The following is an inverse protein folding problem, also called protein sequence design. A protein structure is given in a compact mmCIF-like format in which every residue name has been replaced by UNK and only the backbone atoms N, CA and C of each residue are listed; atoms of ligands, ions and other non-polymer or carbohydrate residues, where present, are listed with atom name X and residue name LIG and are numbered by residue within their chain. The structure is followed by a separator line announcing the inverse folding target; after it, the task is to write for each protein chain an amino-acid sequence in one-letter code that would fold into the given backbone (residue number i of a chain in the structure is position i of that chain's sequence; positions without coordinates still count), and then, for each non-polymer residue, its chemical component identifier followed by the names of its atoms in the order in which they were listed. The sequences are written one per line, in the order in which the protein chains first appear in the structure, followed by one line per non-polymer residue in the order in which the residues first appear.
data_IF_048583888150
#
_entry.id   IF_048583888150
#
_cell.length_a   1.000
_cell.length_b   1.000
_cell.length_c   1.000
_cell.angle_alpha   90.00
_cell.angle_beta   90.00
_cell.angle_gamma   90.00
#
_symmetry.space_group_name_H-M   'P 1'
#
loop_
_entity.id
_entity.type
_entity.pdbx_description
1 polymer ?
#
# COMPACT_ATOMS: atom_id res chain seq x y z
N UNK A 1 -10.51 -9.74 18.41
CA UNK A 1 -9.98 -8.76 18.73
C UNK A 1 -9.68 -8.26 17.68
N UNK A 2 -10.33 -6.83 16.82
CA UNK A 2 -10.02 -6.14 15.58
C UNK A 2 -9.12 -5.27 16.31
N UNK A 3 -8.08 -5.25 15.81
CA UNK A 3 -7.01 -4.26 16.27
C UNK A 3 -7.36 -3.03 15.03
N UNK A 4 -7.80 -1.63 16.13
CA UNK A 4 -8.08 -0.51 15.44
C UNK A 4 -6.81 0.32 15.12
N UNK A 5 -6.51 0.61 14.25
CA UNK A 5 -5.75 1.12 13.20
C UNK A 5 -6.23 2.70 13.09
N UNK A 6 -5.43 3.44 13.22
CA UNK A 6 -5.26 4.97 13.02
C UNK A 6 -4.37 5.24 12.18
N UNK A 7 -5.05 6.31 10.69
CA UNK A 7 -3.86 6.63 9.61
C UNK A 7 -3.70 7.96 9.52
N UNK A 8 -2.88 9.05 10.03
CA UNK A 8 -3.46 10.35 9.42
C UNK A 8 -3.08 10.93 8.22
N UNK A 9 -3.78 11.16 7.47
CA UNK A 9 -4.13 11.58 6.34
C UNK A 9 -4.63 13.32 6.02
N UNK A 10 -4.09 13.73 4.92
CA UNK A 10 -4.32 14.76 4.55
C UNK A 10 -5.53 15.38 4.38
N UNK A 11 -6.42 16.02 4.84
CA UNK A 11 -8.09 16.79 4.06
C UNK A 11 -7.72 16.36 2.89
N UNK A 12 -7.46 16.49 1.86
CA UNK A 12 -7.25 16.09 0.68
C UNK A 12 -7.66 14.95 0.02
N UNK A 13 -6.43 14.09 0.33
CA UNK A 13 -6.80 12.74 0.25
C UNK A 13 -7.91 11.95 1.12
N UNK A 14 -8.36 12.39 2.07
CA UNK A 14 -9.70 11.99 2.81
C UNK A 14 -10.62 12.38 1.91
N UNK A 15 -10.92 13.53 1.31
CA UNK A 15 -11.94 14.00 0.36
C UNK A 15 -12.23 13.13 -1.01
N UNK A 16 -10.63 12.91 -1.35
CA UNK A 16 -10.65 11.79 -2.38
C UNK A 16 -10.71 10.25 -2.07
N UNK A 17 -11.00 9.93 -1.04
CA UNK A 17 -10.94 8.92 -0.64
C UNK A 17 -12.53 8.57 -0.53
N UNK A 18 -12.99 9.51 0.32
CA UNK A 18 -14.71 9.71 0.48
C UNK A 18 -15.27 9.31 -0.87
N UNK A 19 -15.12 10.53 -1.84
CA UNK A 19 -15.44 10.33 -3.48
C UNK A 19 -15.16 8.74 -4.21
N UNK A 20 -14.02 8.50 -3.90
CA UNK A 20 -13.95 7.04 -4.59
C UNK A 20 -14.66 6.59 -4.27
N UNK A 21 -14.93 6.47 -2.69
CA UNK A 21 -15.85 5.50 -1.44
C UNK A 21 -17.51 5.18 -2.37
N UNK A 22 -17.59 6.42 -2.42
CA UNK A 22 -19.06 6.76 -3.44
C UNK A 22 -19.46 6.24 -4.64
N UNK A 23 -18.32 6.28 -5.09
CA UNK A 23 -18.20 5.71 -6.48
C UNK A 23 -17.96 4.63 -6.59
N UNK A 24 -17.69 3.63 -5.26
CA UNK A 24 -16.89 2.55 -5.56
C UNK A 24 -18.58 2.01 -5.35
N UNK A 25 -19.34 2.41 -4.07
CA UNK A 25 -20.49 2.06 -3.63
C UNK A 25 -21.96 1.69 -4.53
N UNK A 26 -21.72 3.10 -5.21
CA UNK A 26 -22.71 3.00 -6.79
C UNK A 26 -22.69 1.82 -7.66
N UNK A 27 -21.09 1.23 -8.02
CA UNK A 27 -20.95 0.36 -8.64
C UNK A 27 -21.17 -0.88 -7.92
N UNK A 28 -20.79 -1.03 -6.91
CA UNK A 28 -21.00 -2.25 -6.04
C UNK A 28 -22.55 -2.55 -5.81
N UNK A 29 -23.65 -1.27 -5.58
CA UNK A 29 -24.18 -1.22 -5.00
C UNK A 29 -24.74 -1.95 -3.46
N UNK A 30 -23.51 -2.10 -2.96
CA UNK A 30 -23.41 -2.32 -1.01
C UNK A 30 -22.72 -1.33 -0.31
N UNK A 31 -22.71 -1.46 1.19
CA UNK A 31 -22.57 -0.34 1.74
C UNK A 31 -20.91 -0.60 1.43
N UNK A 32 -19.52 0.63 1.19
CA UNK A 32 -18.26 0.78 1.21
C UNK A 32 -17.99 0.91 2.54
N UNK A 33 -17.19 0.62 3.05
CA UNK A 33 -16.23 1.42 4.19
C UNK A 33 -14.88 1.65 3.75
N UNK A 34 -14.33 2.50 4.18
CA UNK A 34 -12.96 3.36 3.84
C UNK A 34 -11.87 2.07 3.51
N UNK A 35 -12.08 1.00 4.36
CA UNK A 35 -11.09 -0.13 4.41
C UNK A 35 -11.46 -0.91 3.44
N UNK A 36 -12.75 -1.13 2.70
CA UNK A 36 -13.07 -2.26 1.81
C UNK A 36 -12.70 -0.87 0.33
N UNK A 37 -12.84 0.25 0.38
CA UNK A 37 -12.22 1.57 -0.80
C UNK A 37 -10.26 1.11 -0.71
N UNK A 38 -9.61 1.40 0.44
CA UNK A 38 -8.09 1.24 0.24
C UNK A 38 -7.74 -0.60 -0.11
N UNK A 39 -8.86 -1.20 0.08
CA UNK A 39 -8.37 -2.53 -0.02
C UNK A 39 -8.62 -2.82 -1.55
N UNK A 40 -9.55 -2.13 -2.05
CA UNK A 40 -10.49 -2.28 -3.93
C UNK A 40 -8.42 -1.28 -4.57
N UNK A 41 -8.43 -0.76 -4.27
CA UNK A 41 -7.07 0.38 -4.65
C UNK A 41 -5.79 -0.13 -4.32
N UNK A 42 -5.77 -1.48 -3.50
CA UNK A 42 -4.55 -2.54 -3.73
C UNK A 42 -4.69 -3.37 -4.71
N UNK A 43 -3.88 -3.34 -5.97
CA UNK A 43 -3.59 -4.68 -6.83
C UNK A 43 -2.98 -5.55 -6.05
N UNK A 44 -3.89 -6.77 -6.55
CA UNK A 44 -3.87 -8.15 -6.02
C UNK A 44 -2.54 -8.65 -6.13
N UNK A 45 -1.15 -8.07 -6.91
CA UNK A 45 -0.17 -8.50 -7.07
C UNK A 45 1.33 -7.64 -7.28
N UNK A 46 1.72 -7.84 -6.28
CA UNK A 46 2.78 -6.72 -6.23
C UNK A 46 3.67 -6.44 -7.66
N UNK A 47 3.53 -7.45 -8.47
CA UNK A 47 4.53 -7.22 -9.67
C UNK A 47 3.66 -5.88 -10.53
N UNK A 48 2.35 -5.50 -9.87
CA UNK A 48 1.62 -4.15 -10.78
C UNK A 48 1.68 -3.10 -10.47
N UNK A 49 2.83 -3.12 -8.97
CA UNK A 49 3.58 -2.31 -8.64
C UNK A 49 4.80 -1.66 -9.48
N UNK A 50 5.89 -2.78 -10.00
CA UNK A 50 6.65 -2.51 -10.65
C UNK A 50 6.65 -1.82 -12.10
N UNK A 51 5.51 -1.75 -12.21
CA UNK A 51 5.16 -1.05 -13.43
C UNK A 51 5.34 0.98 -13.30
N UNK A 52 5.69 1.24 -11.70
CA UNK A 52 5.15 2.64 -10.70
C UNK A 52 7.01 2.77 -10.85
N UNK A 53 7.51 1.56 -10.81
CA UNK A 53 9.47 2.04 -10.71
C UNK A 53 9.80 1.41 -11.79
N UNK A 54 10.14 2.53 -12.42
CA UNK A 54 10.50 2.98 -13.56
C UNK A 54 12.49 1.84 -14.54
N UNK A 55 12.70 1.25 -12.83
CA UNK A 55 13.78 0.46 -13.14
C UNK A 55 14.10 -0.62 -11.72
N UNK A 56 12.50 -1.48 -11.56
CA UNK A 56 12.46 -2.27 -10.82
C UNK A 56 13.11 -3.38 -11.31
N UNK A 57 14.36 -3.75 -10.69
CA UNK A 57 14.92 -5.01 -11.26
C UNK A 57 15.47 -5.63 -9.81
N UNK A 58 14.63 -6.78 -9.87
CA UNK A 58 14.18 -7.67 -8.38
C UNK A 58 15.94 -8.37 -7.80
N UNK A 59 16.51 -8.69 -9.06
CA UNK A 59 18.20 -9.10 -8.85
C UNK A 59 19.13 -7.89 -7.96
N UNK A 60 19.02 -6.77 -8.48
CA UNK A 60 19.53 -5.54 -7.91
C UNK A 60 18.71 -5.19 -6.61
N UNK A 61 17.42 -5.07 -6.80
CA UNK A 61 16.94 -4.83 -5.11
C UNK A 61 17.78 -5.89 -4.24
N UNK A 62 17.42 -6.89 -4.54
CA UNK A 62 17.44 -8.30 -3.57
C UNK A 62 19.25 -7.92 -3.07
N UNK A 63 20.13 -7.75 -3.88
CA UNK A 63 21.43 -7.70 -3.75
C UNK A 63 21.58 -6.08 -2.39
N UNK A 64 20.67 -5.24 -3.06
CA UNK A 64 21.18 -3.60 -2.60
C UNK A 64 20.71 -4.50 -0.80
N UNK A 65 19.54 -4.54 -0.75
CA UNK A 65 19.16 -5.33 0.48
C UNK A 65 20.23 -6.23 1.37
N UNK A 66 21.01 -6.86 0.70
CA UNK A 66 21.76 -7.86 1.07
C UNK A 66 23.02 -7.40 1.70
N UNK A 67 23.14 -6.07 1.07
CA UNK A 67 24.83 -5.24 0.97
C UNK A 67 24.09 -4.33 2.40
N UNK A 68 22.70 -3.58 2.12
CA UNK A 68 22.67 -2.99 3.19
C UNK A 68 21.93 -3.44 5.04
N UNK A 69 21.52 -4.84 4.57
CA UNK A 69 21.21 -5.77 6.01
C UNK A 69 22.49 -6.39 6.76
N UNK A 70 23.58 -5.90 6.21
CA UNK A 70 24.96 -6.58 7.08
C UNK A 70 24.68 -5.64 8.11
N UNK A 71 23.81 -6.07 8.87
CA UNK A 71 23.69 -5.53 10.72
C UNK A 71 24.88 -6.35 11.24
N UNK A 72 26.11 -6.32 11.34
CA UNK A 72 27.15 -7.26 11.71
C UNK A 72 27.31 -6.36 13.19
N UNK A 73 26.48 -7.35 14.46
CA UNK A 73 26.30 -6.98 15.59
C UNK A 73 28.18 -7.34 15.96
N UNK A 74 29.18 -6.03 16.27
CA UNK A 74 30.07 -6.20 16.25
C UNK A 74 30.36 -6.98 17.95
N UNK A 75 30.85 -8.46 17.80
CA UNK A 75 31.18 -9.28 18.80
C UNK A 75 32.37 -8.62 19.49
N UNK A 76 32.01 -8.66 20.40
CA UNK A 76 32.87 -7.68 21.76
C UNK A 76 34.22 -9.25 22.03
#
# INVERSE_FOLDING_TARGET
MTTLKTIKISEENYKWLVSYAGKLQERTQEPVSIDKALSSLRPQKLSMYAGMWKEYDDKKLKEKLKRGWKWEIPSF
#
